data_IF_237743686676
#
_entry.id   IF_237743686676
#
_cell.length_a   1.000
_cell.length_b   1.000
_cell.length_c   1.000
_cell.angle_alpha   90.00
_cell.angle_beta   90.00
_cell.angle_gamma   90.00
#
_symmetry.space_group_name_H-M   'P 1'
#
loop_
_entity.id
_entity.type
_entity.pdbx_description
1 polymer ?
#
# COMPACT_ATOMS: atom_id res chain seq x y z
N UNK A 1 68.99 -1.99 -19.76
CA UNK A 1 68.10 -0.54 -18.70
C UNK A 1 66.31 -1.20 -19.20
N UNK A 2 65.82 -1.49 -18.14
CA UNK A 2 64.62 -1.56 -17.97
C UNK A 2 63.54 -0.79 -17.64
N UNK A 3 62.61 -0.22 -18.32
CA UNK A 3 61.32 0.99 -18.37
C UNK A 3 60.69 0.79 -17.53
N UNK A 4 60.22 1.31 -16.90
CA UNK A 4 59.29 1.32 -15.44
C UNK A 4 58.12 1.90 -16.57
N UNK A 5 56.96 1.42 -16.93
CA UNK A 5 56.01 2.00 -16.99
C UNK A 5 55.53 2.37 -15.56
N UNK A 6 54.58 3.29 -15.08
CA UNK A 6 53.77 3.72 -13.84
C UNK A 6 52.61 4.15 -14.65
N UNK A 7 52.04 3.04 -14.42
CA UNK A 7 50.13 2.59 -14.59
C UNK A 7 49.54 3.78 -12.92
N UNK A 8 49.14 5.12 -13.73
CA UNK A 8 48.44 5.73 -12.69
C UNK A 8 46.67 4.90 -12.69
N UNK A 9 46.10 4.35 -11.59
CA UNK A 9 44.58 3.83 -11.41
C UNK A 9 43.68 4.62 -10.99
N UNK A 10 42.92 5.34 -11.84
CA UNK A 10 42.08 6.49 -11.24
C UNK A 10 40.79 5.73 -10.48
N UNK A 11 40.60 5.96 -9.40
CA UNK A 11 39.57 5.10 -8.48
C UNK A 11 38.32 6.25 -8.60
N UNK A 12 37.41 6.23 -9.40
CA UNK A 12 36.66 6.20 -9.55
C UNK A 12 35.46 6.10 -7.99
N UNK A 13 34.99 7.37 -7.13
CA UNK A 13 34.27 7.22 -6.20
C UNK A 13 32.73 7.43 -6.35
N UNK A 14 31.84 6.68 -6.38
CA UNK A 14 30.38 6.58 -6.77
C UNK A 14 30.12 6.90 -5.40
N UNK A 15 29.34 8.07 -5.08
CA UNK A 15 28.94 8.22 -4.17
C UNK A 15 27.45 8.02 -4.19
N UNK A 16 27.23 7.01 -3.85
CA UNK A 16 25.40 6.72 -3.53
C UNK A 16 24.31 7.76 -3.04
N UNK A 17 23.80 8.66 -3.56
CA UNK A 17 22.91 9.57 -3.07
C UNK A 17 21.42 8.61 -2.72
N UNK A 18 21.43 8.60 -1.49
CA UNK A 18 20.38 8.23 -0.67
C UNK A 18 19.32 8.66 -1.39
N UNK A 19 18.02 8.57 -2.68
CA UNK A 19 17.53 9.14 -3.13
C UNK A 19 15.99 8.72 -2.31
N UNK A 20 15.46 9.46 -1.54
CA UNK A 20 13.86 9.45 -1.12
C UNK A 20 13.05 9.69 -1.75
N UNK A 21 11.85 8.86 -1.90
CA UNK A 21 10.64 9.30 -2.50
C UNK A 21 9.99 9.45 -1.66
N UNK A 22 9.49 10.75 -2.13
CA UNK A 22 7.47 11.03 -1.02
C UNK A 22 6.50 10.52 -2.24
N UNK A 23 5.72 10.14 -1.13
CA UNK A 23 4.56 10.06 -1.72
C UNK A 23 3.14 10.27 -0.67
N UNK A 24 1.85 10.30 -1.46
CA UNK A 24 0.58 10.83 -0.93
C UNK A 24 -0.19 9.60 -0.46
N UNK A 25 -1.07 9.37 0.38
CA UNK A 25 -2.41 8.24 0.33
C UNK A 25 -3.74 9.39 0.76
N UNK A 26 -4.77 9.51 0.43
CA UNK A 26 -5.87 9.82 1.06
C UNK A 26 -7.08 8.66 0.69
N UNK A 27 -7.99 9.05 1.35
CA UNK A 27 -9.27 8.36 1.41
C UNK A 27 -10.40 9.90 1.04
N UNK A 28 -9.69 10.93 0.97
CA UNK A 28 -10.31 12.39 0.77
C UNK A 28 -10.48 12.56 -0.64
N UNK A 29 -11.53 13.35 -1.20
CA UNK A 29 -12.08 13.56 -2.27
C UNK A 29 -10.75 14.68 -2.75
N UNK A 30 -9.76 14.56 -4.02
CA UNK A 30 -9.11 15.59 -4.38
C UNK A 30 -8.81 15.78 -5.93
N UNK A 31 -9.08 17.22 -6.12
CA UNK A 31 -9.35 17.91 -7.39
C UNK A 31 -8.54 17.45 -8.50
N UNK A 32 -8.71 17.49 -9.17
CA UNK A 32 -7.16 17.48 -10.59
C UNK A 32 -6.22 18.18 -10.51
N UNK A 33 -6.45 19.54 -9.74
CA UNK A 33 -5.94 20.92 -10.03
C UNK A 33 -4.82 20.50 -8.33
N UNK A 34 -5.77 20.07 -7.50
CA UNK A 34 -5.03 19.74 -6.25
C UNK A 34 -3.69 19.16 -6.76
N UNK A 35 -4.34 17.46 -7.06
CA UNK A 35 -2.90 16.81 -7.46
C UNK A 35 -2.08 17.33 -7.91
N UNK A 36 -2.66 18.03 -9.26
CA UNK A 36 -1.29 19.22 -10.08
C UNK A 36 -0.25 19.97 -8.92
N UNK A 37 -0.81 20.15 -8.33
CA UNK A 37 0.09 20.91 -7.17
C UNK A 37 0.81 20.04 -6.68
N UNK A 38 0.18 18.69 -5.79
CA UNK A 38 1.33 17.68 -4.91
C UNK A 38 1.81 17.00 -6.01
N UNK A 39 1.33 16.92 -7.11
CA UNK A 39 2.80 16.55 -8.04
C UNK A 39 4.12 17.19 -8.25
N UNK A 40 4.36 18.40 -7.77
CA UNK A 40 5.23 19.13 -7.86
C UNK A 40 6.60 18.63 -6.14
N UNK A 41 6.09 17.56 -5.50
CA UNK A 41 6.94 17.33 -4.53
C UNK A 41 6.69 15.84 -4.36
N UNK A 42 5.38 15.41 -4.97
CA UNK A 42 4.84 13.68 -4.64
C UNK A 42 5.45 12.86 -5.89
N UNK A 43 6.28 11.80 -5.56
CA UNK A 43 6.00 11.19 -6.96
C UNK A 43 5.31 10.26 -7.05
N UNK A 44 4.19 9.13 -6.16
CA UNK A 44 3.46 8.14 -6.06
C UNK A 44 2.19 8.61 -4.85
N UNK A 45 0.85 8.42 -5.77
CA UNK A 45 0.01 8.58 -4.83
C UNK A 45 -0.35 6.89 -4.79
N UNK A 46 -1.51 6.66 -3.49
CA UNK A 46 -2.10 5.47 -2.63
C UNK A 46 -3.42 6.07 -2.45
N UNK A 47 -4.57 4.80 -3.53
CA UNK A 47 -5.95 5.81 -3.47
C UNK A 47 -7.00 4.60 -2.10
N UNK A 48 -7.22 4.75 -1.56
CA UNK A 48 -8.43 4.00 -0.62
C UNK A 48 -9.33 2.88 -1.80
N UNK A 49 -9.13 1.90 -1.90
CA UNK A 49 -10.07 1.26 -3.15
C UNK A 49 -11.59 0.69 -2.43
N UNK A 50 -11.42 0.71 -1.17
CA UNK A 50 -11.96 -0.35 -0.47
C UNK A 50 -12.47 -0.30 0.96
N UNK A 51 -13.53 0.09 1.50
CA UNK A 51 -13.34 0.75 3.24
C UNK A 51 -13.76 -0.43 3.95
N UNK A 52 -14.05 -0.20 5.22
CA UNK A 52 -14.04 -1.20 6.09
C UNK A 52 -15.76 -2.19 6.32
N UNK A 53 -16.54 -0.33 5.56
CA UNK A 53 -18.01 -1.19 5.59
C UNK A 53 -18.07 -2.11 4.52
N UNK A 54 -17.60 -2.45 3.40
CA UNK A 54 -17.31 -3.22 2.73
C UNK A 54 -18.17 -2.67 1.36
N UNK A 55 -17.31 -2.00 1.01
CA UNK A 55 -18.05 -0.67 0.33
C UNK A 55 -16.67 -0.46 -0.95
N UNK A 56 -16.84 -0.35 -2.03
CA UNK A 56 -16.10 0.34 -2.89
C UNK A 56 -16.03 1.89 -2.91
N UNK A 57 -14.56 2.31 -2.81
CA UNK A 57 -14.09 3.71 -2.42
C UNK A 57 -14.50 4.44 -3.76
N UNK A 58 -15.53 5.38 -4.05
CA UNK A 58 -16.08 5.95 -5.17
C UNK A 58 -15.19 7.20 -5.46
N UNK A 59 -14.81 8.17 -4.43
CA UNK A 59 -13.99 8.98 -4.24
C UNK A 59 -12.35 8.66 -4.36
N UNK A 60 -12.34 7.09 -4.01
CA UNK A 60 -10.49 6.92 -4.41
C UNK A 60 -10.91 6.40 -5.62
N UNK A 61 -11.94 5.77 -6.49
CA UNK A 61 -11.41 5.55 -7.81
C UNK A 61 -11.77 6.95 -8.80
N UNK A 62 -12.21 8.15 -8.26
CA UNK A 62 -12.37 9.67 -8.92
C UNK A 62 -10.94 9.78 -8.98
N UNK A 63 -10.04 9.57 -7.33
CA UNK A 63 -8.44 10.15 -6.93
C UNK A 63 -7.85 9.43 -7.95
N UNK A 64 -7.69 8.68 -8.03
CA UNK A 64 -6.79 7.45 -8.91
C UNK A 64 -7.14 8.00 -10.58
N UNK A 65 -7.99 8.59 -11.22
CA UNK A 65 -8.75 9.24 -12.32
C UNK A 65 -8.30 10.59 -12.42
N UNK A 66 -8.28 11.53 -11.50
CA UNK A 66 -7.80 12.57 -10.79
C UNK A 66 -5.94 12.96 -11.33
N UNK A 67 -5.65 12.28 -10.43
CA UNK A 67 -4.23 11.94 -10.09
C UNK A 67 -3.37 11.68 -11.58
N UNK A 68 -4.46 10.54 -12.38
CA UNK A 68 -3.65 10.26 -13.81
C UNK A 68 -3.73 11.30 -14.74
N UNK A 69 -4.91 12.37 -14.57
CA UNK A 69 -4.95 13.77 -15.48
C UNK A 69 -4.05 14.50 -15.22
N UNK A 70 -3.80 14.72 -13.88
CA UNK A 70 -2.79 15.19 -13.27
C UNK A 70 -0.89 15.06 -13.49
N UNK A 71 -1.11 13.78 -13.70
CA UNK A 71 0.56 13.04 -14.59
C UNK A 71 0.85 12.45 -13.74
N UNK A 72 0.19 11.60 -12.30
CA UNK A 72 1.04 10.77 -11.79
C UNK A 72 1.03 9.43 -12.81
N UNK A 73 2.14 9.10 -12.28
CA UNK A 73 2.35 7.59 -13.39
C UNK A 73 2.38 6.59 -12.27
N UNK A 74 2.74 6.79 -11.35
CA UNK A 74 2.89 5.39 -10.27
C UNK A 74 1.68 6.05 -9.48
N UNK A 75 0.62 4.94 -9.48
CA UNK A 75 -0.37 5.23 -8.72
C UNK A 75 -0.66 3.34 -8.47
N UNK A 76 -0.70 3.99 -7.09
CA UNK A 76 -1.14 2.30 -6.23
C UNK A 76 -2.54 2.53 -5.45
N UNK A 77 -3.08 1.40 -5.02
CA UNK A 77 -4.18 1.11 -4.42
C UNK A 77 -4.23 0.72 -2.68
N UNK A 78 -4.81 0.98 -1.49
CA UNK A 78 -5.31 0.52 -0.45
C UNK A 78 -6.22 -0.24 -0.38
N UNK A 79 -6.61 -1.70 0.39
CA UNK A 79 -7.74 -2.24 0.85
C UNK A 79 -7.80 -2.15 2.19
N UNK A 80 -8.87 -1.59 2.53
CA UNK A 80 -9.08 -1.72 4.03
C UNK A 80 -10.28 -2.62 4.35
N UNK A 81 -9.69 -3.83 5.02
CA UNK A 81 -10.22 -5.06 5.03
C UNK A 81 -11.33 -5.18 6.72
N UNK A 82 -12.73 -5.86 6.50
CA UNK A 82 -12.83 -5.75 8.00
C UNK A 82 -13.49 -7.34 7.82
N UNK A 83 -12.85 -7.79 8.92
CA UNK A 83 -13.23 -9.95 9.37
C UNK A 83 -14.27 -9.86 10.44
N UNK A 84 -14.34 -9.07 11.11
CA UNK A 84 -15.32 -8.72 12.12
C UNK A 84 -16.74 -9.34 11.80
N UNK A 85 -17.42 -9.80 12.67
CA UNK A 85 -19.01 -10.57 12.15
C UNK A 85 -19.15 -11.68 11.30
N UNK A 86 -18.48 -11.58 10.74
CA UNK A 86 -18.54 -13.02 9.36
C UNK A 86 -19.12 -12.17 8.22
N UNK A 87 -19.79 -11.20 8.55
CA UNK A 87 -20.83 -10.50 7.51
C UNK A 87 -20.64 -10.74 5.71
N UNK A 88 -19.17 -10.45 5.47
CA UNK A 88 -18.41 -10.51 4.76
C UNK A 88 -17.19 -11.83 3.94
N UNK A 89 -16.97 -12.48 3.86
CA UNK A 89 -15.69 -13.37 3.33
C UNK A 89 -14.96 -12.23 2.89
N UNK A 90 -13.52 -13.08 2.61
CA UNK A 90 -12.25 -12.49 2.55
C UNK A 90 -12.21 -12.63 0.71
N UNK A 91 -12.62 -13.47 0.43
CA UNK A 91 -13.11 -13.68 -0.81
C UNK A 91 -14.09 -12.61 -1.79
N UNK A 92 -15.36 -12.50 -0.94
CA UNK A 92 -16.38 -12.13 -1.19
C UNK A 92 -15.66 -10.29 -1.59
N UNK A 93 -15.21 -9.65 -0.51
CA UNK A 93 -14.56 -8.18 -0.28
C UNK A 93 -13.48 -7.87 -1.58
N UNK A 94 -12.50 -9.14 -1.54
CA UNK A 94 -11.39 -8.58 -2.26
C UNK A 94 -11.96 -8.79 -3.89
N UNK A 95 -13.09 -10.17 -4.46
CA UNK A 95 -13.73 -9.85 -5.80
C UNK A 95 -14.53 -8.79 -5.64
N UNK A 96 -15.03 -8.22 -4.68
CA UNK A 96 -15.93 -7.09 -4.92
C UNK A 96 -15.00 -5.65 -5.61
N UNK A 97 -14.36 -5.40 -4.79
CA UNK A 97 -13.22 -4.32 -5.14
C UNK A 97 -12.33 -4.72 -6.63
N UNK A 98 -12.05 -5.59 -6.66
CA UNK A 98 -11.16 -5.97 -8.04
C UNK A 98 -12.25 -5.70 -9.05
N UNK A 99 -13.56 -6.49 -9.01
CA UNK A 99 -14.40 -6.20 -10.08
C UNK A 99 -14.88 -5.02 -10.28
N UNK A 100 -14.82 -3.68 -9.15
CA UNK A 100 -15.42 -2.72 -8.81
C UNK A 100 -14.12 -1.71 -9.50
N UNK A 101 -13.00 -2.10 -9.72
CA UNK A 101 -11.90 -1.37 -10.23
C UNK A 101 -11.89 -1.66 -11.74
N UNK A 102 -12.35 -3.02 -12.56
CA UNK A 102 -12.55 -3.43 -13.64
C UNK A 102 -13.42 -2.43 -14.41
N UNK A 103 -14.77 -2.65 -13.81
CA UNK A 103 -15.72 -1.98 -14.44
C UNK A 103 -16.03 -0.45 -14.26
N UNK A 104 -14.98 -0.22 -13.41
CA UNK A 104 -14.01 1.64 -13.70
C UNK A 104 -13.32 1.66 -14.56
N UNK A 105 -12.72 0.71 -14.83
CA UNK A 105 -11.41 1.33 -16.63
C UNK A 105 -10.40 1.10 -15.13
N UNK A 106 -10.11 1.25 -13.75
CA UNK A 106 -8.93 1.45 -12.97
C UNK A 106 -7.68 0.60 -13.19
N UNK A 107 -6.31 0.92 -13.25
CA UNK A 107 -5.50 0.00 -13.30
C UNK A 107 -4.45 0.39 -12.40
N UNK A 108 -3.72 -0.12 -11.09
CA UNK A 108 -3.29 0.21 -10.07
C UNK A 108 -1.84 -0.64 -10.23
N UNK A 109 -0.65 -0.17 -9.40
CA UNK A 109 0.79 -0.99 -9.95
C UNK A 109 0.98 -1.69 -8.53
N UNK A 110 0.15 -1.63 -7.61
CA UNK A 110 0.28 -2.53 -6.06
C UNK A 110 -0.84 -2.58 -5.70
N UNK A 111 -1.63 -3.27 -5.15
CA UNK A 111 -2.40 -3.53 -3.20
C UNK A 111 -1.65 -3.45 -1.98
N UNK A 112 -2.19 -2.52 -1.45
CA UNK A 112 -2.01 -2.78 -0.17
C UNK A 112 -2.89 -2.68 0.79
N UNK A 113 -3.25 -4.17 1.33
CA UNK A 113 -3.94 -4.89 2.67
C UNK A 113 -4.13 -4.04 3.55
N UNK A 114 -4.69 -2.87 4.31
CA UNK A 114 -4.35 -1.67 5.55
C UNK A 114 -4.84 -2.94 6.74
N UNK A 115 -3.89 -3.36 7.81
CA UNK A 115 -4.27 -3.84 8.46
C UNK A 115 -3.95 -3.22 9.71
N UNK A 116 -4.82 -2.36 10.46
CA UNK A 116 -4.84 -1.81 11.37
C UNK A 116 -6.23 -2.07 12.48
N UNK A 117 -6.03 -2.02 13.52
CA UNK A 117 -6.87 -1.84 14.64
C UNK A 117 -7.49 -1.07 15.77
N UNK A 118 -7.53 0.36 14.66
CA UNK A 118 -7.04 1.45 15.35
C UNK A 118 -8.74 1.71 16.75
N UNK A 119 -9.33 0.79 16.36
CA UNK A 119 -11.11 1.22 16.97
C UNK A 119 -11.55 -0.13 17.25
N UNK A 120 -10.86 -1.29 17.32
CA UNK A 120 -11.08 -2.81 18.06
C UNK A 120 -12.39 -3.59 17.39
N UNK A 121 -12.89 -2.66 16.39
CA UNK A 121 -14.35 -3.07 15.82
C UNK A 121 -14.41 -3.62 14.45
N UNK A 122 -13.06 -3.89 13.35
CA UNK A 122 -12.74 -4.83 12.09
C UNK A 122 -12.15 -6.12 12.24
N UNK A 123 -11.94 -6.60 13.29
CA UNK A 123 -11.06 -7.60 13.62
C UNK A 123 -12.37 -8.55 14.38
N UNK A 124 -11.44 -10.24 14.50
CA UNK A 124 -12.07 -11.38 14.96
C UNK A 124 -10.89 -11.41 16.57
N UNK A 125 -11.24 -11.73 17.56
CA UNK A 125 -10.77 -11.47 18.60
C UNK A 125 -9.62 -12.77 18.70
N UNK A 126 -9.50 -13.93 17.86
CA UNK A 126 -9.56 -14.88 17.17
C UNK A 126 -8.16 -14.20 16.16
N UNK A 127 -7.27 -14.83 16.29
CA UNK A 127 -5.76 -14.28 15.69
C UNK A 127 -5.52 -15.22 14.45
N UNK A 128 -5.94 -16.66 14.81
CA UNK A 128 -5.60 -17.33 13.67
C UNK A 128 -6.97 -17.41 12.52
N UNK A 129 -8.11 -16.72 13.04
CA UNK A 129 -9.10 -16.76 11.86
C UNK A 129 -8.25 -15.50 11.06
N UNK A 130 -8.16 -14.21 11.72
CA UNK A 130 -7.76 -13.51 11.11
C UNK A 130 -6.56 -13.50 10.23
N UNK A 131 -5.51 -14.43 10.70
CA UNK A 131 -4.32 -14.85 9.80
C UNK A 131 -4.80 -15.33 8.14
N UNK A 132 -5.80 -16.99 8.51
CA UNK A 132 -6.58 -17.08 7.38
C UNK A 132 -7.14 -16.40 6.58
N UNK A 133 -7.72 -15.54 7.25
CA UNK A 133 -8.45 -14.04 6.43
C UNK A 133 -7.85 -13.58 5.46
N UNK A 134 -6.64 -13.00 5.89
CA UNK A 134 -5.65 -12.44 5.51
C UNK A 134 -4.76 -12.99 4.22
N UNK A 135 -4.79 -14.53 4.72
CA UNK A 135 -3.82 -14.91 3.62
C UNK A 135 -5.20 -15.25 2.00
N UNK A 136 -6.43 -15.68 2.51
CA UNK A 136 -7.29 -15.26 1.68
C UNK A 136 -7.60 -14.06 0.43
N UNK A 137 -7.55 -12.80 1.42
CA UNK A 137 -7.58 -11.69 1.00
C UNK A 137 -6.06 -11.90 -0.37
N UNK A 138 -4.85 -12.08 0.51
CA UNK A 138 -3.26 -11.84 -0.55
C UNK A 138 -3.61 -12.50 -1.68
N UNK A 139 -4.15 -13.81 -1.54
CA UNK A 139 -4.70 -14.92 -2.64
C UNK A 139 -5.31 -14.68 -3.48
N UNK A 140 -6.46 -13.80 -3.28
CA UNK A 140 -7.36 -13.01 -4.38
C UNK A 140 -7.20 -11.95 -4.87
N UNK A 141 -6.01 -11.46 -4.31
CA UNK A 141 -5.26 -10.41 -4.78
C UNK A 141 -4.54 -10.26 -5.78
N UNK A 142 -3.52 -11.62 -5.43
CA UNK A 142 -2.26 -11.93 -6.55
C UNK A 142 -3.18 -12.48 -8.04
N UNK A 143 -4.25 -12.78 -8.00
CA UNK A 143 -5.14 -13.23 -9.05
C UNK A 143 -5.36 -12.23 -10.68
N UNK A 144 -5.17 -11.41 -9.64
CA UNK A 144 -5.38 -9.86 -10.84
C UNK A 144 -4.19 -8.89 -10.42
N UNK A 145 -3.48 -8.28 -9.44
CA UNK A 145 -3.10 -7.73 -9.06
C UNK A 145 -1.75 -8.14 -8.39
N UNK A 146 -0.59 -8.00 -9.64
CA UNK A 146 0.45 -9.54 -8.73
C UNK A 146 1.95 -9.15 -7.77
N UNK A 147 1.68 -7.48 -7.58
CA UNK A 147 1.99 -7.16 -6.13
C UNK A 147 1.04 -6.59 -5.42
N UNK A 148 1.25 -7.60 -4.15
CA UNK A 148 0.53 -7.42 -3.20
C UNK A 148 1.71 -6.67 -2.27
N UNK A 149 1.07 -5.70 -1.04
CA UNK A 149 2.20 -5.54 -0.09
C UNK A 149 1.23 -5.12 0.92
N UNK A 150 1.61 -5.30 2.55
CA UNK A 150 0.97 -5.12 4.01
C UNK A 150 1.03 -3.86 4.02
N UNK A 151 -0.13 -3.02 5.04
CA UNK A 151 0.14 -1.77 5.03
C UNK A 151 0.20 -1.76 6.82
N UNK A 152 0.57 -1.84 7.91
CA UNK A 152 0.44 -1.86 9.04
C UNK A 152 1.75 -0.46 10.23
N UNK A 153 0.82 -1.30 11.45
CA UNK A 153 2.00 -1.03 12.45
C UNK A 153 2.36 -1.71 13.46
N UNK A 154 3.29 -1.63 14.57
CA UNK A 154 3.78 -2.82 15.18
C UNK A 154 2.40 -3.00 16.09
N UNK A 155 1.64 -2.72 16.73
CA UNK A 155 0.63 -2.41 17.29
C UNK A 155 -0.43 -2.93 16.69
N UNK A 156 -1.19 -2.67 15.48
CA UNK A 156 -1.88 -3.13 14.72
C UNK A 156 -1.59 -4.52 14.30
N UNK A 157 -0.43 -4.58 14.21
CA UNK A 157 0.09 -6.06 13.57
C UNK A 157 0.46 -6.87 15.00
N UNK A 158 0.94 -6.72 16.09
CA UNK A 158 0.12 -7.57 17.14
C UNK A 158 -1.27 -7.92 17.60
N UNK A 159 -2.31 -6.64 17.77
CA UNK A 159 -3.40 -7.06 18.02
C UNK A 159 -3.97 -7.77 17.15
N UNK A 160 -4.14 -7.89 15.47
CA UNK A 160 -4.82 -8.54 14.80
C UNK A 160 -4.26 -10.09 14.79
N UNK A 161 -2.73 -10.35 14.45
CA UNK A 161 -2.08 -11.54 13.71
C UNK A 161 -1.15 -12.11 14.77
N UNK A 162 -0.63 -10.76 15.83
CA UNK A 162 0.63 -11.64 16.85
C UNK A 162 1.92 -11.18 16.04
N UNK A 163 3.17 -10.59 16.58
CA UNK A 163 4.18 -10.80 16.64
C UNK A 163 4.89 -12.02 16.05
N UNK A 164 4.79 -13.21 16.16
CA UNK A 164 5.25 -14.17 15.96
C UNK A 164 4.63 -14.87 14.28
N UNK A 165 3.79 -14.25 13.94
CA UNK A 165 3.25 -14.55 12.57
C UNK A 165 3.84 -14.12 11.75
N UNK A 166 4.13 -14.92 11.13
CA UNK A 166 5.35 -14.82 9.37
C UNK A 166 4.71 -15.21 8.04
N UNK A 167 3.20 -15.73 8.07
CA UNK A 167 2.70 -15.42 7.13
C UNK A 167 2.60 -14.18 5.77
N UNK A 168 2.25 -13.46 6.20
CA UNK A 168 3.14 -12.55 4.86
C UNK A 168 4.44 -11.39 4.90
N UNK A 169 5.09 -12.48 5.91
CA UNK A 169 6.74 -12.22 5.94
C UNK A 169 7.64 -11.96 4.68
N UNK A 170 7.04 -12.45 3.43
CA UNK A 170 7.57 -12.35 1.76
C UNK A 170 7.18 -11.26 0.89
N UNK A 171 5.86 -10.18 1.74
CA UNK A 171 5.09 -9.09 1.28
C UNK A 171 5.97 -8.11 1.42
N UNK A 172 5.84 -6.77 0.73
CA UNK A 172 6.13 -5.43 1.07
C UNK A 172 5.49 -5.06 2.67
N UNK A 173 6.33 -4.35 3.14
CA UNK A 173 6.04 -3.61 4.42
C UNK A 173 6.04 -1.97 4.39
N UNK A 174 4.60 -1.21 4.54
CA UNK A 174 4.23 0.01 4.13
C UNK A 174 4.06 0.43 5.76
N UNK A 175 5.44 0.75 6.77
CA UNK A 175 4.97 0.63 7.99
C UNK A 175 4.74 2.05 8.31
N UNK A 176 3.63 2.28 9.42
CA UNK A 176 2.95 3.67 9.86
C UNK A 176 3.68 3.64 10.68
N UNK A 177 4.82 4.63 11.52
CA UNK A 177 5.32 5.37 12.34
C UNK A 177 4.56 6.48 12.19
N UNK A 178 4.48 7.25 13.10
CA UNK A 178 4.19 8.83 13.33
C UNK A 178 5.39 9.24 14.54
N UNK A 179 6.20 9.96 14.19
CA UNK A 179 6.77 10.63 14.83
C UNK A 179 5.65 12.17 15.47
N UNK A 180 5.68 11.90 16.95
CA UNK A 180 5.07 13.14 17.22
C UNK A 180 6.17 14.21 17.74
N UNK A 181 6.41 14.99 16.89
CA UNK A 181 7.35 16.70 17.33
C UNK A 181 6.56 17.31 18.71
N UNK A 182 7.71 17.27 19.23
CA UNK A 182 7.59 17.87 20.21
C UNK A 182 7.22 19.32 20.14
N UNK A 183 6.01 19.82 20.83
CA UNK A 183 5.45 21.30 20.53
C UNK A 183 5.81 22.30 21.30
#
# INVERSE_FOLDING_TARGET
MKNFGVFLFFILFYSFECSKTFGIDTSLNVTVEEFKCLKTNYSFFIARIWNAFGQLDLDGIQNIKNARKAGFENIEGYFFPRAYDGRMSAAYQMEAALNGLDEHGIEIDRLWIDIQNDNDEFWLSDKSMNRDFILELIRRAEEKIPKVGIYTNNWGWESVVGLDWEGASNKLLWYAHFEIEPV
#
